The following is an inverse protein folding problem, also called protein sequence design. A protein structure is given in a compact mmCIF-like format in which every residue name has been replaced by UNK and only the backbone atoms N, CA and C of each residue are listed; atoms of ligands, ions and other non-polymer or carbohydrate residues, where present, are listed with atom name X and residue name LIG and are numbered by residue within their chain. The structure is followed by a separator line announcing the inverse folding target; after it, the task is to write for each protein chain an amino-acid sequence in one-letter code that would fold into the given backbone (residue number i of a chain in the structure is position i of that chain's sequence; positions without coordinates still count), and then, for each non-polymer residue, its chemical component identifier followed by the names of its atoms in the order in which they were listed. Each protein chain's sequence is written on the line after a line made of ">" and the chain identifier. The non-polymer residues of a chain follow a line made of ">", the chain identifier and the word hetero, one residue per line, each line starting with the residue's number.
data_IF_536730341749
#
_entry.id   IF_536730341749
#
_cell.length_a   1.000
_cell.length_b   1.000
_cell.length_c   1.000
_cell.angle_alpha   90.00
_cell.angle_beta   90.00
_cell.angle_gamma   90.00
#
_symmetry.space_group_name_H-M   'P 1'
#
loop_
_entity.id
_entity.type
_entity.pdbx_description
1 polymer ?
#
# COMPACT_ATOMS: atom_id res chain seq x y z
N UNK A 1 -11.42 -37.79 62.54
CA UNK A 1 -11.77 -37.90 61.18
C UNK A 1 -10.87 -36.46 60.14
N UNK A 2 -10.08 -36.92 59.54
CA UNK A 2 -9.18 -35.16 58.96
C UNK A 2 -9.24 -35.46 57.42
N UNK A 3 -10.07 -34.53 57.03
CA UNK A 3 -10.67 -34.32 55.65
C UNK A 3 -9.27 -33.73 55.18
N UNK A 4 -8.01 -34.23 54.23
CA UNK A 4 -7.43 -33.79 53.23
C UNK A 4 -7.66 -32.74 51.73
N UNK A 5 -8.02 -31.78 51.53
CA UNK A 5 -8.28 -31.02 50.37
C UNK A 5 -6.89 -31.15 49.77
N UNK A 6 -6.83 -31.79 48.53
CA UNK A 6 -5.91 -31.56 47.63
C UNK A 6 -6.30 -30.64 46.54
N UNK A 7 -5.44 -29.45 46.83
CA UNK A 7 -5.65 -28.03 45.72
C UNK A 7 -5.00 -29.09 44.16
N UNK A 8 -5.50 -28.85 43.05
CA UNK A 8 -4.83 -29.24 41.79
C UNK A 8 -4.60 -28.10 41.28
N UNK A 9 -3.74 -27.30 41.39
CA UNK A 9 -2.95 -26.56 40.34
C UNK A 9 -2.65 -26.26 39.51
N UNK A 10 -4.44 -25.91 38.68
CA UNK A 10 -3.55 -25.77 36.59
C UNK A 10 -3.28 -24.86 36.09
N UNK A 11 -1.75 -25.84 35.54
CA UNK A 11 -0.97 -24.63 35.09
C UNK A 11 -1.52 -24.37 33.44
N UNK A 12 -1.91 -23.69 33.01
CA UNK A 12 -2.51 -22.93 31.70
C UNK A 12 -1.14 -22.35 30.94
N UNK A 13 -0.79 -23.43 30.00
CA UNK A 13 0.43 -23.32 29.15
C UNK A 13 -0.06 -22.59 28.20
N UNK A 14 0.07 -20.94 27.83
CA UNK A 14 0.52 -20.03 26.97
C UNK A 14 0.85 -20.58 25.52
N UNK A 15 0.32 -21.34 24.67
CA UNK A 15 1.09 -21.58 23.28
C UNK A 15 1.59 -20.11 22.77
N UNK A 16 2.95 -19.46 22.98
CA UNK A 16 2.84 -18.66 21.95
C UNK A 16 3.52 -18.60 20.65
N UNK A 17 2.15 -18.46 19.77
CA UNK A 17 2.60 -18.97 18.15
C UNK A 17 3.36 -18.08 17.94
N UNK A 18 4.37 -18.58 17.04
CA UNK A 18 5.59 -17.76 16.76
C UNK A 18 4.96 -16.39 15.66
N UNK A 19 4.72 -15.09 15.47
CA UNK A 19 4.51 -14.53 14.88
C UNK A 19 5.01 -14.58 13.68
N UNK A 20 4.64 -15.54 12.49
CA UNK A 20 5.49 -15.20 11.28
C UNK A 20 5.59 -13.89 10.81
N UNK A 21 7.15 -13.55 11.31
CA UNK A 21 7.89 -12.33 10.95
C UNK A 21 7.48 -12.17 9.03
N UNK A 22 6.67 -11.72 8.30
CA UNK A 22 6.79 -11.49 6.80
C UNK A 22 8.36 -11.07 6.30
N UNK A 23 8.66 -12.12 6.35
CA UNK A 23 10.15 -11.16 5.26
C UNK A 23 9.87 -10.21 3.91
N UNK A 24 9.78 -9.25 4.64
CA UNK A 24 9.46 -7.95 3.88
C UNK A 24 11.32 -7.29 3.97
N UNK A 25 11.38 -6.95 2.00
CA UNK A 25 12.67 -6.32 1.80
C UNK A 25 12.34 -5.28 0.90
N UNK A 26 13.28 -3.94 0.89
CA UNK A 26 13.04 -3.30 -0.17
C UNK A 26 14.81 -2.90 -0.90
N UNK A 27 14.56 -2.41 -2.13
CA UNK A 27 15.53 -2.19 -2.27
C UNK A 27 15.56 -1.40 -3.92
N UNK A 28 15.98 -0.25 -4.41
CA UNK A 28 16.24 0.44 -5.46
C UNK A 28 16.53 -0.42 -6.59
N UNK A 29 15.62 -0.06 -7.89
CA UNK A 29 16.11 -0.66 -8.66
C UNK A 29 16.44 0.23 -10.31
N UNK A 30 17.06 -0.14 -11.43
CA UNK A 30 17.14 0.44 -12.12
C UNK A 30 16.10 0.27 -13.60
N UNK A 31 15.36 -0.81 -13.22
CA UNK A 31 14.60 -1.00 -14.42
C UNK A 31 13.88 0.00 -14.79
N UNK A 32 13.19 -0.32 -16.40
CA UNK A 32 12.55 0.38 -17.40
C UNK A 32 10.86 0.34 -17.29
N UNK A 33 10.00 1.68 -17.11
CA UNK A 33 9.04 1.21 -16.73
C UNK A 33 8.61 0.46 -17.70
N UNK A 34 7.17 -0.33 -16.92
CA UNK A 34 6.36 -1.03 -17.94
C UNK A 34 5.86 -1.27 -19.43
N UNK A 35 6.44 -1.45 -20.67
CA UNK A 35 5.78 -1.08 -21.83
C UNK A 35 4.40 -1.25 -21.55
N UNK A 36 3.65 -1.72 -21.08
CA UNK A 36 2.19 -1.92 -20.95
C UNK A 36 1.27 -0.71 -20.26
N UNK A 37 2.07 0.06 -20.13
CA UNK A 37 1.49 1.29 -19.57
C UNK A 37 1.50 2.68 -20.31
N UNK A 38 0.29 3.04 -20.73
CA UNK A 38 0.17 4.08 -21.94
C UNK A 38 1.39 5.07 -22.14
N UNK A 39 1.96 5.61 -23.43
CA UNK A 39 2.77 6.58 -23.36
C UNK A 39 2.81 7.64 -22.63
N UNK A 40 1.84 8.72 -22.13
CA UNK A 40 1.85 10.03 -22.17
C UNK A 40 2.01 9.27 -20.25
N UNK A 41 1.81 8.62 -19.31
CA UNK A 41 2.10 7.90 -18.25
C UNK A 41 3.34 7.52 -17.82
N UNK A 42 3.76 6.58 -19.11
CA UNK A 42 5.37 6.65 -18.62
C UNK A 42 5.96 7.62 -18.85
N UNK A 43 5.75 8.67 -19.39
CA UNK A 43 6.60 10.03 -19.37
C UNK A 43 6.73 10.92 -18.65
N UNK A 44 5.55 10.41 -17.26
CA UNK A 44 5.64 11.21 -16.05
C UNK A 44 6.36 10.37 -15.04
N UNK A 45 6.38 9.25 -15.50
CA UNK A 45 7.25 8.09 -14.17
C UNK A 45 9.17 8.12 -14.25
N UNK A 46 9.46 8.40 -12.99
CA UNK A 46 11.08 8.00 -12.81
C UNK A 46 11.59 7.08 -13.81
N UNK A 47 12.81 6.58 -14.27
CA UNK A 47 13.46 5.55 -14.52
C UNK A 47 14.20 5.01 -13.39
N UNK A 48 13.44 3.61 -13.29
CA UNK A 48 14.23 3.13 -11.76
C UNK A 48 13.07 3.17 -10.84
N UNK A 49 12.96 2.74 -9.56
CA UNK A 49 12.06 2.58 -7.99
C UNK A 49 12.52 2.12 -7.37
N UNK A 50 11.55 1.45 -7.07
CA UNK A 50 12.00 0.54 -5.72
C UNK A 50 11.30 -1.06 -5.82
N UNK A 51 12.26 -1.75 -5.52
CA UNK A 51 11.66 -3.24 -5.72
C UNK A 51 11.16 -3.92 -4.23
N UNK A 52 9.87 -4.49 -3.85
CA UNK A 52 9.86 -4.82 -2.38
C UNK A 52 9.42 -6.25 -2.95
N UNK A 53 10.26 -6.97 -1.77
CA UNK A 53 9.60 -8.20 -1.60
C UNK A 53 9.10 -8.80 -0.58
N UNK A 54 8.27 -9.69 -0.50
CA UNK A 54 7.16 -10.12 0.50
C UNK A 54 6.90 -11.65 0.37
N UNK A 55 7.46 -12.21 1.07
CA UNK A 55 7.94 -13.66 0.90
C UNK A 55 8.35 -14.16 -0.14
N UNK A 56 7.43 -14.52 -1.01
CA UNK A 56 8.12 -15.18 -2.12
C UNK A 56 7.41 -14.01 -3.45
N UNK A 57 6.34 -13.11 -3.20
CA UNK A 57 6.26 -12.01 -4.29
C UNK A 57 7.08 -11.30 -4.08
N UNK A 58 7.55 -10.43 -5.87
CA UNK A 58 8.19 -9.26 -5.81
C UNK A 58 7.18 -8.24 -6.43
N UNK A 59 7.45 -6.95 -5.80
CA UNK A 59 6.65 -5.92 -6.37
C UNK A 59 7.13 -4.69 -6.79
N UNK A 60 7.69 -4.38 -7.93
CA UNK A 60 8.45 -3.17 -8.52
C UNK A 60 7.39 -2.22 -8.56
N UNK A 61 8.28 -1.00 -8.24
CA UNK A 61 7.37 0.38 -8.43
C UNK A 61 8.22 1.52 -8.55
N UNK A 62 7.36 2.02 -9.50
CA UNK A 62 7.84 2.91 -10.14
C UNK A 62 7.09 4.41 -9.82
N UNK A 63 7.68 5.87 -9.32
CA UNK A 63 7.45 6.95 -8.66
C UNK A 63 7.01 8.05 -9.80
N UNK A 64 5.96 8.50 -10.03
CA UNK A 64 6.02 10.10 -10.79
C UNK A 64 7.46 10.61 -10.35
N UNK A 65 8.15 11.65 -11.45
CA UNK A 65 9.04 11.73 -11.15
C UNK A 65 9.31 13.67 -10.07
N UNK A 66 7.77 14.30 -10.71
CA UNK A 66 7.35 15.31 -9.97
C UNK A 66 5.59 15.05 -9.27
N UNK A 67 5.07 14.91 -8.08
CA UNK A 67 3.88 14.55 -7.92
C UNK A 67 3.26 16.25 -7.66
N UNK A 68 1.98 16.24 -8.42
CA UNK A 68 1.23 17.55 -8.42
C UNK A 68 0.86 17.54 -6.83
N UNK A 69 1.28 18.54 -6.26
CA UNK A 69 0.75 18.41 -4.95
C UNK A 69 1.20 20.22 -4.14
N UNK A 70 0.04 20.85 -4.11
CA UNK A 70 0.08 22.24 -3.53
C UNK A 70 0.62 22.78 -2.11
N UNK A 71 1.31 21.58 -1.44
CA UNK A 71 1.94 21.67 0.06
C UNK A 71 2.71 20.69 0.04
N UNK A 72 3.15 19.96 1.57
CA UNK A 72 4.00 19.35 1.68
C UNK A 72 3.48 17.97 2.68
N UNK A 73 2.28 17.98 2.99
CA UNK A 73 1.45 16.81 3.31
C UNK A 73 0.35 16.05 2.48
N UNK A 74 -0.22 15.57 2.41
CA UNK A 74 -1.06 14.11 1.80
C UNK A 74 -2.58 15.04 1.20
N UNK A 75 -2.83 16.01 2.31
CA UNK A 75 -3.91 16.98 2.24
C UNK A 75 -3.95 17.45 0.52
N UNK A 76 -2.47 18.39 0.75
CA UNK A 76 -2.21 18.89 -0.72
C UNK A 76 -2.51 18.22 -2.09
N UNK A 77 -2.50 16.82 -1.77
CA UNK A 77 -2.50 15.70 -3.09
C UNK A 77 -3.82 15.52 -3.50
N UNK A 78 -4.72 15.87 -4.55
CA UNK A 78 -5.91 15.84 -5.03
C UNK A 78 -6.09 14.40 -5.17
N UNK A 79 -7.50 14.33 -4.75
CA UNK A 79 -8.09 12.52 -5.48
C UNK A 79 -7.92 12.17 -6.79
N UNK A 80 -7.29 11.24 -6.96
CA UNK A 80 -7.29 10.61 -8.06
C UNK A 80 -5.99 10.72 -9.26
N UNK A 81 -4.79 11.77 -8.23
CA UNK A 81 -3.59 12.09 -9.03
C UNK A 81 -3.06 10.86 -9.12
N UNK A 82 -2.05 10.80 -10.16
CA UNK A 82 -1.36 9.95 -10.27
C UNK A 82 -0.07 10.15 -9.71
N UNK A 83 0.51 8.73 -8.56
CA UNK A 83 1.58 8.69 -7.76
C UNK A 83 2.91 7.74 -8.19
N UNK A 84 2.94 6.94 -8.93
CA UNK A 84 3.29 6.00 -9.47
C UNK A 84 2.65 5.07 -10.30
N UNK A 85 3.34 3.61 -10.50
CA UNK A 85 2.98 2.26 -10.65
C UNK A 85 3.65 1.25 -10.19
N UNK A 86 2.70 0.13 -10.56
CA UNK A 86 3.32 -0.81 -9.72
C UNK A 86 3.32 -1.83 -10.52
N UNK A 87 4.14 -2.85 -10.44
CA UNK A 87 4.10 -4.32 -11.37
C UNK A 87 4.61 -5.73 -10.03
N UNK A 88 3.07 -6.59 -9.90
CA UNK A 88 2.87 -7.55 -8.90
C UNK A 88 3.17 -8.63 -9.80
N UNK A 89 4.40 -9.74 -9.31
CA UNK A 89 4.84 -10.52 -9.73
C UNK A 89 3.77 -12.26 -9.91
N UNK A 90 3.28 -11.96 -8.56
CA UNK A 90 2.23 -12.86 -8.47
C UNK A 90 1.29 -12.57 -7.52
N UNK A 91 0.20 -13.51 -7.08
CA UNK A 91 -1.13 -12.81 -6.75
C UNK A 91 -0.72 -11.95 -5.10
N UNK A 92 -1.13 -10.93 -5.33
CA UNK A 92 -0.73 -10.26 -3.57
C UNK A 92 -2.07 -9.93 -3.19
N UNK A 93 -2.17 -10.24 -1.66
CA UNK A 93 -3.03 -9.46 -0.86
C UNK A 93 -2.33 -8.54 -0.14
N UNK A 94 -3.70 -7.53 -0.06
CA UNK A 94 -3.63 -6.84 0.94
C UNK A 94 -4.09 -6.76 1.82
N UNK A 95 -4.05 -5.55 2.66
CA UNK A 95 -4.27 -6.09 4.59
C UNK A 95 -6.19 -5.83 4.54
N UNK A 96 -6.59 -5.96 3.88
CA UNK A 96 -8.23 -6.36 3.44
C UNK A 96 -8.52 -7.73 3.19
N UNK A 97 -7.12 -8.15 3.03
CA UNK A 97 -7.70 -9.67 2.42
C UNK A 97 -7.92 -10.12 1.40
N UNK A 98 -8.01 -9.52 0.38
CA UNK A 98 -8.27 -8.65 -0.82
C UNK A 98 -6.95 -9.19 -2.00
N UNK A 99 -7.48 -10.32 -3.08
CA UNK A 99 -6.15 -10.58 -3.60
C UNK A 99 -6.58 -9.74 -5.30
N UNK A 100 -4.95 -9.08 -5.20
CA UNK A 100 -4.83 -8.35 -6.66
C UNK A 100 -3.60 -9.81 -7.58
N UNK A 101 -3.71 -9.71 -8.62
CA UNK A 101 -3.58 -10.58 -9.44
C UNK A 101 -2.48 -10.12 -10.01
N UNK A 102 -1.33 -10.83 -10.31
CA UNK A 102 -0.21 -10.01 -11.17
C UNK A 102 -0.37 -9.56 -11.74
N UNK A 103 0.17 -8.61 -12.27
CA UNK A 103 -0.03 -7.55 -13.67
C UNK A 103 0.67 -6.26 -13.35
N UNK A 104 0.26 -5.35 -14.04
CA UNK A 104 0.91 -3.58 -13.90
C UNK A 104 -0.25 -3.31 -13.93
N UNK A 105 0.07 -2.27 -12.80
CA UNK A 105 -1.31 -1.35 -12.00
C UNK A 105 -0.67 0.26 -11.88
N UNK A 106 -1.36 1.26 -11.99
CA UNK A 106 -1.27 2.64 -11.93
C UNK A 106 -1.37 2.61 -10.19
N UNK A 107 -0.61 3.77 -9.53
CA UNK A 107 -1.24 3.78 -8.24
C UNK A 107 -1.90 5.42 -8.45
N UNK A 108 -2.74 5.23 -7.89
CA UNK A 108 -4.13 7.16 -7.90
C UNK A 108 -4.28 7.64 -6.29
N UNK A 109 -3.94 8.34 -6.09
CA UNK A 109 -4.12 8.61 -3.93
C UNK A 109 -5.37 8.79 -3.99
N UNK A 110 -6.25 8.41 -3.13
CA UNK A 110 -7.57 8.73 -2.73
C UNK A 110 -8.02 8.88 -1.25
N UNK A 111 -8.81 9.29 -1.06
CA UNK A 111 -9.54 9.25 0.50
C UNK A 111 -11.00 8.88 0.71
N UNK A 112 -10.60 7.53 1.69
CA UNK A 112 -11.69 7.13 2.55
C UNK A 112 -12.77 7.87 2.56
N UNK A 113 -13.98 7.75 2.02
CA UNK A 113 -14.98 8.35 2.55
C UNK A 113 -15.49 8.49 3.67
N UNK A 114 -15.65 9.75 4.65
CA UNK A 114 -16.33 9.82 5.94
C UNK A 114 -18.09 9.49 5.63
N UNK A 115 -18.25 8.41 5.18
CA UNK A 115 -19.56 8.34 5.61
C UNK A 115 -19.65 6.73 6.51
N UNK A 116 -20.80 6.11 7.31
CA UNK A 116 -20.76 5.38 8.39
C UNK A 116 -20.27 4.20 8.22
N UNK A 117 -20.16 3.51 6.63
CA UNK A 117 -19.85 2.16 6.12
C UNK A 117 -18.62 2.27 5.83
N UNK A 118 -17.38 2.95 5.96
CA UNK A 118 -16.24 2.77 6.20
C UNK A 118 -15.36 3.31 7.43
N UNK A 119 -15.90 3.68 8.70
CA UNK A 119 -15.48 3.93 9.64
C UNK A 119 -14.67 2.54 10.36
N UNK A 120 -13.46 2.66 10.84
CA UNK A 120 -12.67 1.80 11.28
C UNK A 120 -12.23 0.58 10.24
N UNK A 121 -12.47 0.58 9.11
CA UNK A 121 -11.93 -0.31 8.02
C UNK A 121 -10.37 0.38 7.37
N UNK A 122 -10.18 0.83 8.05
CA UNK A 122 -8.32 1.55 7.70
C UNK A 122 -7.85 2.33 8.73
N UNK A 123 -6.77 2.20 9.02
CA UNK A 123 -6.44 3.36 10.48
C UNK A 123 -6.17 4.90 9.68
N UNK A 124 -5.89 4.88 8.67
CA UNK A 124 -5.42 6.59 8.09
C UNK A 124 -7.09 5.89 6.84
N UNK A 125 -6.94 7.50 6.59
CA UNK A 125 -8.27 7.67 5.52
C UNK A 125 -7.12 7.97 3.96
N UNK A 126 -5.74 7.88 3.80
CA UNK A 126 -5.27 7.71 2.68
C UNK A 126 -5.21 6.18 2.17
N UNK A 127 -5.17 6.57 0.89
CA UNK A 127 -4.98 5.26 0.52
C UNK A 127 -4.13 5.71 -1.25
N UNK A 128 -3.75 4.00 -1.68
CA UNK A 128 -3.47 4.43 -3.07
C UNK A 128 -4.36 3.34 -3.72
N UNK A 129 -5.21 3.93 -4.77
CA UNK A 129 -6.42 3.29 -5.79
C UNK A 129 -5.13 2.37 -7.08
N UNK A 130 -4.87 0.60 -7.01
CA UNK A 130 -4.54 0.28 -8.09
C UNK A 130 -5.74 0.07 -9.27
N UNK A 131 -5.25 0.99 -10.53
CA UNK A 131 -5.85 0.89 -11.25
C UNK A 131 -5.20 0.00 -12.15
N UNK A 132 -6.40 -0.76 -13.65
CA UNK A 132 -5.30 -1.44 -14.30
C UNK A 132 -4.65 -0.61 -15.40
N UNK A 133 -3.30 -1.00 -15.57
CA UNK A 133 -2.44 -0.15 -16.34
C UNK A 133 -2.98 -0.08 -17.84
N UNK A 134 -3.50 -1.26 -18.51
CA UNK A 134 -4.25 -1.29 -19.63
C UNK A 134 -5.33 -0.55 -20.03
N UNK A 135 -6.08 -0.07 -18.78
CA UNK A 135 -7.26 0.66 -18.81
C UNK A 135 -7.34 2.08 -18.19
N UNK A 136 -6.33 2.07 -17.66
CA UNK A 136 -5.86 4.08 -16.95
C UNK A 136 -4.62 4.44 -17.99
N UNK A 137 -4.97 5.27 -19.10
CA UNK A 137 -4.48 5.31 -20.17
C UNK A 137 -4.08 7.38 -19.69
N UNK A 138 -4.73 7.93 -18.93
CA UNK A 138 -4.27 9.25 -18.51
C UNK A 138 -3.65 9.66 -17.97
N UNK A 139 -2.24 10.46 -17.86
CA UNK A 139 -1.67 11.18 -17.13
C UNK A 139 -2.51 12.43 -16.02
N UNK A 140 -3.57 12.71 -16.59
CA UNK A 140 -4.17 13.70 -15.77
C UNK A 140 -5.16 12.95 -14.61
N UNK A 141 -5.09 13.74 -13.66
CA UNK A 141 -6.25 13.59 -12.02
C UNK A 141 -7.54 13.40 -12.55
N UNK A 142 -8.02 11.79 -12.24
CA UNK A 142 -9.21 11.21 -12.72
C UNK A 142 -9.94 12.09 -11.19
N UNK A 143 -10.14 12.57 -10.46
CA UNK A 143 -11.11 12.95 -9.08
C UNK A 143 -11.44 10.92 -8.29
N UNK A 144 -12.07 11.35 -7.33
CA UNK A 144 -12.17 10.13 -6.50
C UNK A 144 -13.13 8.81 -7.73
N UNK A 145 -14.19 9.42 -7.92
CA UNK A 145 -15.20 8.55 -8.47
C UNK A 145 -15.00 7.92 -9.60
N UNK A 146 -14.10 8.54 -10.53
CA UNK A 146 -13.61 7.77 -11.49
C UNK A 146 -12.18 7.23 -11.86
N UNK A 147 -11.33 6.94 -10.49
CA UNK A 147 -10.28 6.58 -10.27
C UNK A 147 -10.64 4.95 -9.51
N UNK A 148 -11.28 5.43 -8.62
CA UNK A 148 -12.56 4.12 -7.73
C UNK A 148 -13.26 3.07 -9.02
N UNK A 149 -14.05 3.62 -9.83
CA UNK A 149 -14.39 2.98 -10.47
C UNK A 149 -13.22 2.11 -11.68
N UNK A 150 -12.25 2.66 -12.13
CA UNK A 150 -10.91 1.67 -12.53
C UNK A 150 -10.61 0.72 -11.45
N UNK A 151 -10.14 0.98 -10.48
CA UNK A 151 -9.57 0.06 -9.74
C UNK A 151 -10.79 -1.34 -9.44
N UNK A 152 -11.83 -0.79 -9.16
CA UNK A 152 -12.64 -1.96 -9.22
C UNK A 152 -12.39 -3.41 -10.17
N UNK A 153 -11.83 -2.69 -11.10
CA UNK A 153 -11.84 -3.73 -12.61
C UNK A 153 -10.35 -4.38 -11.83
N UNK A 154 -9.57 -3.83 -10.87
CA UNK A 154 -8.36 -4.62 -10.86
C UNK A 154 -8.39 -6.93 -9.99
N UNK A 155 -9.81 -6.39 -9.13
CA UNK A 155 -10.12 -7.08 -8.52
C UNK A 155 -11.52 -7.74 -8.76
N UNK A 156 -12.08 -7.33 -9.89
CA UNK A 156 -13.21 -7.59 -10.55
C UNK A 156 -14.57 -7.85 -9.04
N UNK A 157 -14.62 -7.23 -8.34
CA UNK A 157 -15.35 -6.91 -7.08
C UNK A 157 -15.97 -5.81 -7.43
N UNK A 158 -17.32 -5.12 -6.72
CA UNK A 158 -17.80 -3.99 -5.86
C UNK A 158 -16.77 -2.88 -5.60
N UNK A 159 -15.62 -3.46 -4.47
CA UNK A 159 -14.65 -2.72 -4.10
C UNK A 159 -13.70 -2.57 -5.29
N UNK A 160 -13.23 -1.17 -5.12
CA UNK A 160 -11.81 -1.38 -5.16
C UNK A 160 -10.49 -2.04 -4.98
N UNK A 161 -9.43 -2.07 -6.14
CA UNK A 161 -8.05 -2.35 -5.20
C UNK A 161 -7.52 -1.37 -4.47
N UNK A 162 -7.07 -1.23 -3.39
CA UNK A 162 -6.51 -0.94 -2.36
C UNK A 162 -5.21 -0.84 -1.92
N UNK A 163 -4.11 -0.23 -1.50
CA UNK A 163 -3.43 -0.18 -0.70
C UNK A 163 -3.12 1.10 0.29
N UNK A 164 -3.05 0.73 1.72
CA UNK A 164 -3.47 1.44 2.50
C UNK A 164 -2.14 2.38 2.71
N UNK A 165 -2.34 3.65 3.40
CA UNK A 165 -1.40 4.54 3.74
C UNK A 165 -1.23 4.48 5.24
N UNK A 166 0.12 4.15 6.00
CA UNK A 166 0.45 4.71 6.93
C UNK A 166 0.98 6.21 7.06
N UNK A 167 0.97 7.18 7.96
CA UNK A 167 1.73 8.30 8.21
C UNK A 167 3.21 7.77 8.20
N UNK A 168 4.61 8.44 7.49
CA UNK A 168 5.80 7.59 7.05
C UNK A 168 6.25 8.16 8.73
N UNK A 169 7.15 6.62 8.73
CA UNK A 169 7.86 7.25 10.02
C UNK A 169 9.33 7.84 9.83
N UNK A 170 9.69 8.72 10.30
CA UNK A 170 11.36 9.33 10.38
C UNK A 170 12.14 8.30 10.16
N UNK A 171 12.54 7.84 9.23
CA UNK A 171 14.10 6.45 8.69
C UNK A 171 14.89 6.62 8.53
N UNK A 172 15.48 8.38 8.45
CA UNK A 172 16.83 8.81 7.78
C UNK A 172 16.94 8.58 6.73
N UNK A 173 16.43 7.60 5.36
CA UNK A 173 16.46 6.98 4.50
C UNK A 173 15.21 7.46 3.71
N UNK A 174 15.21 7.67 2.47
CA UNK A 174 14.34 8.23 1.28
C UNK A 174 13.71 6.55 1.13
N UNK A 175 14.04 5.45 1.80
CA UNK A 175 13.72 4.08 1.27
C UNK A 175 14.01 3.15 2.11
N UNK A 176 13.03 2.45 3.09
CA UNK A 176 12.99 1.80 4.07
C UNK A 176 12.12 0.96 4.33
N UNK A 177 12.02 -0.27 5.24
CA UNK A 177 10.64 -0.66 5.18
C UNK A 177 11.01 -0.43 6.78
N UNK A 178 9.13 -0.40 7.45
CA UNK A 178 9.63 -0.25 9.19
C UNK A 178 8.22 -0.91 9.21
N UNK A 179 8.11 -1.21 10.82
CA UNK A 179 6.69 -1.58 11.30
C UNK A 179 6.04 -0.57 12.40
N UNK A 180 4.96 -0.87 12.15
CA UNK A 180 3.90 0.11 13.30
C UNK A 180 3.60 -0.10 14.57
N UNK A 181 3.24 0.17 15.21
CA UNK A 181 2.10 -0.35 16.80
C UNK A 181 1.25 -1.33 16.16
N UNK A 182 0.33 -1.01 14.93
CA UNK A 182 -0.61 -1.72 14.57
C UNK A 182 -0.62 -3.39 14.24
N UNK A 183 1.06 -3.86 13.87
CA UNK A 183 1.71 -4.74 13.47
C UNK A 183 1.80 -4.82 11.80
N UNK A 184 1.47 -3.69 11.31
CA UNK A 184 1.68 -3.51 9.94
C UNK A 184 3.28 -3.68 9.61
N UNK A 185 3.81 -3.90 8.61
CA UNK A 185 5.15 -3.70 7.46
C UNK A 185 4.90 -2.70 6.48
N UNK A 186 5.01 -1.69 6.56
CA UNK A 186 5.21 -0.65 5.63
C UNK A 186 6.52 -0.16 5.02
N UNK A 187 6.32 0.28 3.72
CA UNK A 187 7.71 1.23 2.89
C UNK A 187 7.81 2.49 3.22
N UNK A 188 8.26 2.40 3.41
CA UNK A 188 8.75 4.36 3.65
C UNK A 188 9.39 4.61 2.15
N UNK A 189 8.86 5.76 1.24
CA UNK A 189 9.58 6.13 0.32
C UNK A 189 9.20 7.94 0.15
N UNK A 190 9.94 8.28 -0.85
CA UNK A 190 9.95 10.09 -0.75
C UNK A 190 9.28 10.02 -2.61
N UNK A 191 8.40 11.09 -3.01
CA UNK A 191 7.85 11.47 -3.95
C UNK A 191 8.02 12.78 -4.47
N UNK A 192 9.26 13.38 -4.76
CA UNK A 192 9.54 14.94 -5.57
C UNK A 192 7.90 15.59 -5.77
N UNK A 193 8.06 16.71 -5.17
CA UNK A 193 7.01 17.61 -5.28
C UNK A 193 7.39 19.07 -6.07
N UNK A 194 7.05 19.78 -6.52
CA UNK A 194 7.12 21.17 -6.90
C UNK A 194 7.98 22.20 -5.06
N UNK A 195 7.81 21.78 -4.19
CA UNK A 195 8.02 22.47 -2.97
C UNK A 195 8.96 21.63 -1.56
N UNK A 196 9.22 20.27 -2.45
CA UNK A 196 10.87 19.43 -2.10
C UNK A 196 10.09 17.78 -2.35
N UNK A 197 9.91 17.06 -1.35
CA UNK A 197 9.32 15.62 -1.46
C UNK A 197 8.38 15.46 -0.45
N UNK A 198 7.23 14.73 -0.64
CA UNK A 198 5.80 13.93 -0.10
C UNK A 198 6.41 12.51 0.89
N UNK A 199 6.36 12.11 1.87
CA UNK A 199 6.98 11.14 1.94
C UNK A 199 5.62 10.03 1.99
N UNK A 200 5.57 8.58 1.99
CA UNK A 200 4.93 8.15 1.90
C UNK A 200 5.08 6.60 2.86
N UNK A 201 3.77 6.09 3.57
CA UNK A 201 4.06 4.93 4.09
C UNK A 201 3.09 3.90 3.55
N UNK A 202 3.29 3.08 2.46
CA UNK A 202 2.91 2.06 2.00
C UNK A 202 2.76 0.99 2.53
N UNK A 203 1.57 0.57 3.44
CA UNK A 203 1.33 -0.64 3.89
C UNK A 203 1.56 -2.15 2.44
N UNK A 204 2.48 -3.22 3.03
CA UNK A 204 2.32 -4.38 2.17
C UNK A 204 2.06 -5.61 2.98
N UNK A 205 2.15 -5.48 4.17
CA UNK A 205 1.84 -6.59 5.36
C UNK A 205 1.08 -6.03 6.16
N UNK A 206 0.74 -7.00 6.74
CA UNK A 206 -0.98 -6.72 7.54
C UNK A 206 -1.99 -7.25 7.94
N UNK A 207 -3.16 -7.20 8.63
CA UNK A 207 -4.54 -7.33 8.60
C UNK A 207 -5.38 -6.70 9.34
N UNK A 208 -6.27 -5.90 8.57
CA UNK A 208 -7.37 -5.78 9.44
C UNK A 208 -8.09 -6.59 9.37
N UNK A 209 -8.17 -7.04 10.73
CA UNK A 209 -9.94 -7.76 11.25
C UNK A 209 -11.19 -6.72 11.20
N UNK A 210 -12.20 -6.64 9.99
CA UNK A 210 -13.45 -6.03 10.20
C UNK A 210 -14.10 -6.82 11.15
#
# INVERSE_FOLDING_TARGET
>A
MGQVFSTVLAVLLFATVPAVANDVSVATHTNAVPAEIAAPVQALLARGGATAKVGANTIDFWWVKSLDAKGQDWSSVAEGTLVGAMKVSAPYRDIRGRTLKAGTYLLRYALQPQNGDHLGVSPHREFLLATPAAEDTTPAALGHDPAVDLAKKSINISHPAVLSLDPPVSTGAPLAVTQTDAGHTSIVFEVPTAQGALKFGLILVGLIEA
#
